data_IF_687005909630
#
_entry.id   IF_687005909630
#
_cell.length_a   1.000
_cell.length_b   1.000
_cell.length_c   1.000
_cell.angle_alpha   90.00
_cell.angle_beta   90.00
_cell.angle_gamma   90.00
#
_symmetry.space_group_name_H-M   'P 1'
#
loop_
_entity.id
_entity.type
_entity.pdbx_description
1 polymer ?
#
# COMPACT_ATOMS: atom_id res chain seq x y z
N UNK A 1 -50.63 -14.18 -29.44
CA UNK A 1 -49.24 -14.00 -29.30
C UNK A 1 -48.81 -14.59 -28.07
N UNK A 2 -47.81 -15.76 -28.17
CA UNK A 2 -48.00 -17.05 -27.12
C UNK A 2 -47.09 -16.43 -25.92
N UNK A 3 -47.29 -16.53 -25.06
CA UNK A 3 -46.84 -16.04 -23.63
C UNK A 3 -45.44 -17.23 -23.29
N UNK A 4 -45.53 -18.17 -24.01
CA UNK A 4 -44.22 -19.20 -24.33
C UNK A 4 -43.35 -18.36 -24.77
N UNK A 5 -43.16 -17.45 -25.79
CA UNK A 5 -42.14 -16.98 -26.50
C UNK A 5 -41.45 -16.04 -26.17
N UNK A 6 -42.35 -15.23 -24.60
CA UNK A 6 -41.80 -14.37 -23.70
C UNK A 6 -40.80 -15.09 -22.77
N UNK A 7 -40.76 -16.03 -22.28
CA UNK A 7 -40.09 -16.61 -21.30
C UNK A 7 -39.15 -17.54 -21.89
N UNK A 8 -38.92 -17.70 -23.04
CA UNK A 8 -37.54 -18.23 -23.58
C UNK A 8 -36.77 -17.00 -24.24
N UNK A 9 -36.85 -15.54 -24.60
CA UNK A 9 -36.14 -14.68 -24.63
C UNK A 9 -35.21 -13.80 -23.13
N UNK A 10 -36.04 -14.33 -21.80
CA UNK A 10 -35.24 -14.29 -20.92
C UNK A 10 -34.20 -15.04 -20.26
N UNK A 11 -34.89 -16.34 -20.54
CA UNK A 11 -33.97 -17.39 -20.27
C UNK A 11 -32.62 -17.11 -20.94
N UNK A 12 -32.65 -16.72 -22.32
CA UNK A 12 -31.31 -16.80 -22.85
C UNK A 12 -30.71 -15.33 -23.00
N UNK A 13 -30.86 -14.62 -21.95
CA UNK A 13 -30.41 -13.18 -22.23
C UNK A 13 -29.89 -13.41 -20.74
N UNK A 14 -30.40 -13.80 -19.43
CA UNK A 14 -29.86 -15.02 -18.59
C UNK A 14 -28.59 -15.56 -18.32
N UNK A 15 -28.61 -16.20 -18.97
CA UNK A 15 -27.78 -17.71 -19.66
C UNK A 15 -26.27 -16.51 -20.37
N UNK A 16 -26.52 -15.36 -21.29
CA UNK A 16 -25.45 -14.95 -22.04
C UNK A 16 -25.22 -13.75 -20.57
N UNK A 17 -24.88 -13.52 -19.85
CA UNK A 17 -25.12 -12.85 -18.88
C UNK A 17 -23.89 -13.25 -17.79
N UNK A 18 -23.65 -14.70 -18.03
CA UNK A 18 -22.87 -15.53 -16.95
C UNK A 18 -21.71 -16.27 -17.77
N UNK A 19 -21.37 -15.46 -18.49
CA UNK A 19 -20.12 -15.48 -19.25
C UNK A 19 -19.30 -14.04 -19.80
N UNK A 20 -19.27 -13.25 -18.67
CA UNK A 20 -18.27 -12.01 -19.18
C UNK A 20 -17.16 -13.00 -18.01
N UNK A 21 -16.53 -13.57 -19.13
CA UNK A 21 -14.90 -13.67 -18.84
C UNK A 21 -14.59 -12.89 -17.28
N UNK A 22 -14.42 -13.30 -16.68
CA UNK A 22 -13.49 -12.66 -15.62
C UNK A 22 -12.22 -12.12 -16.27
N UNK A 23 -12.18 -10.75 -16.94
CA UNK A 23 -10.98 -10.26 -17.64
C UNK A 23 -10.11 -10.48 -16.51
N UNK A 24 -9.61 -11.08 -16.68
CA UNK A 24 -7.85 -11.37 -15.49
C UNK A 24 -6.86 -10.02 -16.04
N UNK A 25 -7.21 -9.29 -15.36
CA UNK A 25 -6.62 -8.39 -15.58
C UNK A 25 -4.52 -8.93 -15.04
N UNK A 26 -4.37 -8.42 -16.53
CA UNK A 26 -2.90 -8.92 -16.80
C UNK A 26 -2.16 -9.36 -15.68
N UNK A 27 -1.28 -9.85 -14.69
CA UNK A 27 -0.88 -10.06 -13.84
C UNK A 27 0.89 -8.70 -14.24
N UNK A 28 1.10 -7.74 -13.37
CA UNK A 28 2.48 -7.31 -13.09
C UNK A 28 3.61 -7.65 -12.96
N UNK A 29 4.02 -7.66 -13.92
CA UNK A 29 5.70 -8.15 -13.81
C UNK A 29 5.77 -6.77 -12.85
N UNK A 30 5.98 -7.59 -11.78
CA UNK A 30 6.72 -6.95 -10.27
C UNK A 30 7.79 -6.32 -10.49
N UNK A 31 8.96 -7.34 -10.67
CA UNK A 31 10.36 -6.38 -10.76
C UNK A 31 10.59 -5.30 -11.85
N UNK A 32 9.80 -5.12 -13.14
CA UNK A 32 9.97 -4.14 -14.11
C UNK A 32 9.13 -3.11 -13.51
N UNK A 33 8.05 -3.15 -12.12
CA UNK A 33 7.59 -1.80 -11.91
C UNK A 33 8.35 -1.42 -10.59
N UNK A 34 9.16 -2.49 -10.04
CA UNK A 34 9.59 -1.99 -8.49
C UNK A 34 11.10 -1.23 -9.26
N UNK A 35 11.36 -1.74 -10.46
CA UNK A 35 13.02 -0.82 -10.88
C UNK A 35 12.62 0.71 -11.72
N UNK A 36 11.12 0.59 -12.15
CA UNK A 36 10.30 1.64 -12.40
C UNK A 36 10.19 3.38 -11.27
N UNK A 37 9.91 2.20 -10.38
CA UNK A 37 9.87 2.79 -8.98
C UNK A 37 10.87 3.48 -8.40
N UNK A 38 11.92 2.58 -8.40
CA UNK A 38 13.17 3.03 -7.97
C UNK A 38 14.03 4.24 -8.76
N UNK A 39 14.30 3.55 -9.98
CA UNK A 39 14.42 4.67 -10.90
C UNK A 39 13.80 6.38 -11.50
N UNK A 40 12.90 6.23 -10.51
CA UNK A 40 12.29 7.80 -10.88
C UNK A 40 12.94 8.75 -9.57
N UNK A 41 12.96 9.85 -10.19
CA UNK A 41 12.71 11.19 -9.39
C UNK A 41 11.65 11.37 -9.08
N UNK A 42 11.39 12.62 -7.79
CA UNK A 42 10.69 13.36 -7.55
C UNK A 42 11.43 14.77 -7.53
N UNK A 43 10.33 15.84 -7.47
CA UNK A 43 10.63 16.95 -7.80
C UNK A 43 10.21 17.62 -6.34
N UNK A 44 10.75 19.17 -5.99
CA UNK A 44 10.53 19.53 -5.03
C UNK A 44 8.97 20.00 -5.07
N UNK A 45 7.98 19.46 -6.17
CA UNK A 45 6.51 20.40 -6.35
C UNK A 45 6.04 18.51 -5.59
N UNK A 46 6.74 17.38 -5.73
CA UNK A 46 6.16 16.42 -5.71
C UNK A 46 6.49 16.21 -4.01
N UNK A 47 7.25 16.37 -3.38
CA UNK A 47 7.98 16.72 -2.42
C UNK A 47 6.38 17.88 -1.33
N UNK A 48 6.35 18.97 -2.06
CA UNK A 48 5.56 19.77 -1.47
C UNK A 48 3.55 19.33 -1.33
N UNK A 49 3.31 18.39 -2.33
CA UNK A 49 2.09 17.78 -2.69
C UNK A 49 2.05 16.75 -1.39
N UNK A 50 3.11 15.58 -1.43
CA UNK A 50 3.10 14.84 -0.78
C UNK A 50 2.58 15.24 0.75
N UNK A 51 2.72 16.48 1.39
CA UNK A 51 2.66 17.10 2.73
C UNK A 51 1.27 18.16 2.53
N UNK A 52 0.18 17.93 1.26
CA UNK A 52 -0.83 18.59 1.01
C UNK A 52 -0.23 19.97 0.87
N UNK A 53 0.87 20.04 0.15
CA UNK A 53 1.57 21.64 0.21
C UNK A 53 1.23 22.67 1.64
N UNK A 54 1.44 21.72 2.67
CA UNK A 54 1.66 22.07 4.36
C UNK A 54 2.90 22.71 4.14
N UNK A 55 3.76 21.85 3.87
CA UNK A 55 5.52 22.23 4.15
C UNK A 55 6.09 22.70 2.52
N UNK A 56 6.85 23.47 2.73
CA UNK A 56 7.85 23.97 1.61
C UNK A 56 9.36 23.10 1.50
N UNK A 57 9.48 23.34 0.27
CA UNK A 57 11.00 23.48 0.10
C UNK A 57 11.35 22.31 0.82
N UNK A 58 12.76 22.22 1.72
CA UNK A 58 14.15 21.90 2.37
C UNK A 58 13.13 20.78 3.91
N UNK A 59 11.74 21.55 4.40
CA UNK A 59 11.01 20.99 5.26
C UNK A 59 10.46 20.05 4.32
N UNK A 60 9.66 20.03 3.40
CA UNK A 60 9.09 19.16 2.51
C UNK A 60 10.10 18.16 2.35
N UNK A 61 10.95 18.19 1.96
CA UNK A 61 12.27 17.02 1.11
C UNK A 61 12.46 15.98 2.71
N UNK A 62 11.93 16.62 3.76
CA UNK A 62 12.88 15.80 4.82
C UNK A 62 11.57 14.94 5.44
N UNK A 63 10.50 15.75 5.52
CA UNK A 63 9.57 14.91 6.31
C UNK A 63 8.83 14.44 5.27
N UNK A 64 9.03 13.82 3.99
CA UNK A 64 8.74 12.68 2.59
C UNK A 64 9.51 11.46 2.52
N UNK A 65 10.47 11.78 3.21
CA UNK A 65 11.37 10.77 2.80
C UNK A 65 11.07 9.43 3.96
N UNK A 66 10.48 9.84 5.56
CA UNK A 66 9.51 8.89 6.11
C UNK A 66 8.27 8.91 6.08
N UNK A 67 7.68 9.43 5.73
CA UNK A 67 5.89 9.51 5.08
C UNK A 67 6.07 8.50 3.89
N UNK A 68 6.61 8.96 2.40
CA UNK A 68 6.37 8.02 1.80
C UNK A 68 6.42 6.67 2.13
N UNK A 69 7.73 6.35 2.69
CA UNK A 69 7.58 4.68 3.35
C UNK A 69 6.97 4.22 3.87
N UNK A 70 6.20 5.13 5.00
CA UNK A 70 5.46 4.68 6.15
C UNK A 70 3.75 4.70 4.80
N UNK A 71 3.86 5.54 4.20
CA UNK A 71 2.68 5.51 3.25
C UNK A 71 2.35 3.93 2.64
N UNK A 72 3.56 3.86 1.92
CA UNK A 72 3.59 2.75 0.99
C UNK A 72 3.05 1.33 1.93
N UNK A 73 3.71 1.11 3.00
CA UNK A 73 3.49 0.12 4.39
C UNK A 73 2.19 -0.23 4.80
N UNK A 74 1.40 1.32 4.98
CA UNK A 74 0.00 1.56 4.91
C UNK A 74 -0.97 0.95 4.01
N UNK A 75 -0.57 1.40 2.28
CA UNK A 75 -1.30 0.72 1.43
C UNK A 75 -1.31 -0.70 1.46
N UNK A 76 -0.14 -1.05 2.14
CA UNK A 76 -0.10 -2.44 2.49
C UNK A 76 -0.98 -3.17 3.19
N UNK A 77 -1.24 -2.93 4.17
CA UNK A 77 -1.97 -3.16 5.41
C UNK A 77 -3.36 -2.98 4.80
N UNK A 78 -3.73 -1.87 4.39
CA UNK A 78 -5.13 -1.56 3.74
C UNK A 78 -5.04 -2.68 2.79
N UNK A 79 -4.62 -3.04 1.85
CA UNK A 79 -5.16 -4.04 1.13
C UNK A 79 -4.77 -5.83 1.70
N UNK A 80 -3.92 -6.09 2.74
CA UNK A 80 -3.98 -7.19 3.27
C UNK A 80 -4.99 -7.34 4.04
N UNK A 81 -5.67 -6.17 4.84
CA UNK A 81 -6.79 -5.99 5.60
C UNK A 81 -7.84 -6.99 5.05
N UNK A 82 -8.25 -6.25 3.81
CA UNK A 82 -9.29 -5.71 2.99
C UNK A 82 -9.50 -7.45 2.40
N UNK A 83 -8.34 -8.29 1.83
CA UNK A 83 -8.35 -9.38 1.13
C UNK A 83 -8.50 -10.48 2.33
N UNK A 84 -7.66 -10.38 3.87
CA UNK A 84 -8.41 -11.28 4.76
C UNK A 84 -9.84 -11.11 5.47
N UNK A 85 -10.51 -9.99 4.56
CA UNK A 85 -12.13 -9.91 5.46
C UNK A 85 -11.70 -8.94 6.72
N UNK A 86 -10.73 -8.79 6.93
CA UNK A 86 -10.32 -7.78 8.15
C UNK A 86 -11.16 -6.29 8.01
N UNK A 87 -11.83 -5.23 9.52
CA UNK A 87 -11.85 -3.91 9.38
C UNK A 87 -10.53 -3.10 9.10
N UNK A 88 -10.86 -2.14 8.25
CA UNK A 88 -9.83 -1.34 8.38
C UNK A 88 -9.08 -0.69 9.46
N UNK A 89 -7.98 -0.22 9.47
CA UNK A 89 -7.34 0.60 10.85
C UNK A 89 -8.23 1.39 11.16
N UNK A 90 -8.14 1.80 12.76
CA UNK A 90 -8.86 3.01 12.82
C UNK A 90 -9.98 2.25 14.30
N UNK A 91 -10.13 3.06 15.59
CA UNK A 91 -9.32 4.23 15.76
C UNK A 91 -7.66 3.87 16.13
N UNK A 92 -6.33 5.16 15.85
CA UNK A 92 -5.30 4.51 15.59
C UNK A 92 -4.95 4.69 17.67
N UNK A 93 -4.06 3.30 18.02
CA UNK A 93 -4.06 3.16 19.46
C UNK A 93 -2.68 3.40 19.88
N UNK A 94 -2.57 3.67 21.23
CA UNK A 94 -1.21 3.26 21.78
C UNK A 94 -0.25 2.58 21.24
N UNK A 95 0.96 2.54 21.62
CA UNK A 95 1.65 1.09 21.66
C UNK A 95 1.59 0.28 22.49
N UNK A 96 1.28 -1.14 22.16
CA UNK A 96 1.30 -2.35 23.39
C UNK A 96 2.66 -2.82 23.20
N UNK A 97 3.28 -3.24 24.36
CA UNK A 97 4.73 -4.24 24.69
C UNK A 97 3.93 -5.15 24.62
N UNK A 98 3.44 -6.37 23.72
CA UNK A 98 3.00 -7.75 23.59
C UNK A 98 4.16 -8.65 23.44
N UNK A 99 3.75 -9.56 24.42
CA UNK A 99 4.60 -10.74 24.67
C UNK A 99 3.85 -11.81 23.60
N UNK A 100 4.79 -12.93 23.15
CA UNK A 100 4.29 -14.12 22.33
C UNK A 100 3.28 -14.66 23.47
N UNK A 101 3.20 -15.12 24.83
CA UNK A 101 1.87 -15.41 25.42
C UNK A 101 0.95 -14.56 25.44
N UNK A 102 1.02 -13.30 25.01
CA UNK A 102 -0.16 -12.32 25.19
C UNK A 102 -0.64 -12.39 23.72
N UNK A 103 -0.35 -12.73 22.85
CA UNK A 103 -0.90 -12.62 21.20
C UNK A 103 -1.42 -13.91 21.65
N UNK A 104 -0.82 -14.83 22.08
CA UNK A 104 -0.97 -16.49 21.67
C UNK A 104 -3.03 -16.48 22.32
N UNK A 105 -3.08 -15.96 23.56
CA UNK A 105 -4.06 -15.60 24.39
C UNK A 105 -4.98 -15.06 23.98
N UNK A 106 -5.13 -14.45 22.51
CA UNK A 106 -6.03 -13.98 21.64
C UNK A 106 -6.94 -14.77 21.87
N UNK A 107 -8.27 -14.54 22.24
CA UNK A 107 -9.52 -15.16 22.64
C UNK A 107 -10.87 -15.03 21.13
N UNK A 108 -9.97 -14.72 20.00
CA UNK A 108 -10.52 -14.63 18.27
C UNK A 108 -9.29 -14.61 17.05
N UNK A 109 -9.74 -14.71 16.59
CA UNK A 109 -8.55 -14.75 15.26
C UNK A 109 -8.44 -13.15 14.90
N UNK A 110 -9.36 -12.30 14.69
CA UNK A 110 -9.56 -11.07 14.67
C UNK A 110 -8.20 -10.43 15.59
N UNK A 111 -8.65 -10.46 17.16
CA UNK A 111 -7.54 -9.90 17.92
C UNK A 111 -6.58 -10.85 17.57
N UNK A 112 -6.26 -11.71 17.84
CA UNK A 112 -5.30 -12.84 17.11
C UNK A 112 -4.35 -11.86 15.96
N UNK A 113 -4.69 -11.89 15.12
CA UNK A 113 -4.37 -10.89 13.98
C UNK A 113 -4.10 -9.36 14.62
N UNK A 114 -4.87 -8.75 15.03
CA UNK A 114 -4.42 -7.41 15.42
C UNK A 114 -2.83 -7.54 16.54
N UNK A 115 -3.13 -8.54 17.14
CA UNK A 115 -1.66 -8.48 17.99
C UNK A 115 -1.18 -8.73 17.16
N UNK A 116 -0.80 -9.37 16.54
CA UNK A 116 -0.03 -10.27 15.43
C UNK A 116 0.93 -8.89 14.61
N UNK A 117 -0.31 -7.95 13.76
CA UNK A 117 0.06 -6.82 13.25
C UNK A 117 1.18 -5.95 14.15
N UNK A 118 0.27 -6.15 15.31
CA UNK A 118 1.10 -4.77 16.44
C UNK A 118 2.73 -5.32 16.73
N UNK A 119 2.55 -6.59 17.45
CA UNK A 119 3.78 -7.05 17.31
C UNK A 119 4.84 -6.98 16.45
N UNK A 120 4.81 -7.13 15.20
CA UNK A 120 5.77 -6.93 13.94
C UNK A 120 6.39 -5.63 13.96
N UNK A 121 5.45 -4.57 15.13
CA UNK A 121 6.21 -3.78 14.43
C UNK A 121 6.37 -3.13 12.66
N UNK A 122 5.89 -3.77 11.98
CA UNK A 122 5.65 -2.99 10.39
C UNK A 122 5.58 -1.67 10.56
N UNK A 123 3.90 -1.12 11.48
CA UNK A 123 3.98 -0.31 11.45
C UNK A 123 4.26 1.03 13.02
N UNK A 124 5.12 1.74 12.43
CA UNK A 124 5.27 3.11 13.45
C UNK A 124 4.13 4.06 13.72
N UNK A 125 2.62 3.36 12.93
CA UNK A 125 1.47 3.69 13.52
C UNK A 125 0.81 3.79 14.56
N UNK A 126 1.35 4.38 15.73
CA UNK A 126 1.12 4.34 16.86
C UNK A 126 0.98 5.70 17.36
N UNK A 127 0.18 6.67 18.75
CA UNK A 127 -0.21 7.43 19.18
C UNK A 127 1.53 8.08 19.83
N UNK A 128 2.42 6.80 19.98
CA UNK A 128 3.30 7.53 20.75
C UNK A 128 4.29 7.65 19.84
N UNK A 129 4.48 7.44 18.10
CA UNK A 129 5.70 7.59 17.44
C UNK A 129 5.36 9.49 17.19
N UNK A 130 6.55 10.21 17.47
CA UNK A 130 6.39 10.91 17.20
C UNK A 130 6.70 11.44 15.32
N UNK A 131 6.92 10.51 14.68
CA UNK A 131 6.97 10.19 13.16
C UNK A 131 5.45 10.19 12.81
N UNK A 132 4.62 9.51 13.87
CA UNK A 132 3.55 9.20 13.25
C UNK A 132 2.42 10.37 13.40
N UNK A 133 1.84 11.35 12.43
CA UNK A 133 0.56 12.31 12.43
C UNK A 133 -0.50 11.50 11.30
N UNK A 134 -1.29 10.92 11.75
CA UNK A 134 -2.46 10.33 11.08
C UNK A 134 -3.15 11.23 9.97
N UNK A 135 -3.33 12.29 10.04
CA UNK A 135 -3.33 13.75 8.81
C UNK A 135 -3.08 13.54 8.05
N UNK A 136 -1.64 13.49 8.02
CA UNK A 136 -0.40 13.36 7.39
C UNK A 136 -0.20 12.09 6.11
N UNK A 137 -1.07 11.08 6.39
CA UNK A 137 -1.35 9.98 5.50
C UNK A 137 -1.79 9.86 4.57
N UNK A 138 -3.04 10.14 4.31
CA UNK A 138 -4.73 10.66 3.31
C UNK A 138 -3.91 11.52 2.13
N UNK A 139 -2.97 13.05 2.26
CA UNK A 139 -2.40 13.11 1.38
C UNK A 139 -0.97 12.58 0.70
N UNK A 140 -0.43 11.67 1.38
CA UNK A 140 0.77 10.79 1.05
C UNK A 140 0.32 9.38 0.27
N UNK A 141 -1.05 9.08 0.34
CA UNK A 141 -1.77 7.59 0.03
C UNK A 141 -2.03 8.37 -1.35
N UNK A 142 -2.70 9.47 -1.43
CA UNK A 142 -3.05 9.75 -2.95
C UNK A 142 -2.45 10.10 -3.38
N UNK A 143 -0.92 10.75 -3.38
CA UNK A 143 0.47 10.99 -4.16
C UNK A 143 0.67 9.47 -4.71
N UNK A 144 0.97 8.76 -3.85
CA UNK A 144 1.27 7.17 -4.62
C UNK A 144 0.52 6.81 -5.14
N UNK A 145 -1.02 6.63 -4.96
CA UNK A 145 -1.82 5.87 -5.86
C UNK A 145 -1.51 6.56 -7.05
N UNK A 146 -1.70 8.05 -7.53
CA UNK A 146 -1.42 8.50 -8.76
C UNK A 146 -0.36 9.07 -9.18
N UNK A 147 1.06 8.46 -8.68
CA UNK A 147 2.61 8.52 -9.16
C UNK A 147 2.82 7.32 -9.42
N UNK A 148 2.46 6.75 -8.92
CA UNK A 148 2.78 4.91 -8.61
C UNK A 148 1.71 4.13 -8.16
N UNK A 149 1.26 4.19 -9.42
CA UNK A 149 -0.59 2.84 -8.97
C UNK A 149 0.41 1.57 -8.73
N UNK A 150 0.62 0.91 -9.50
CA UNK A 150 1.80 -0.26 -8.89
C UNK A 150 1.97 -0.60 -8.01
N UNK A 151 2.31 -0.03 -6.97
CA UNK A 151 2.42 -0.18 -5.60
C UNK A 151 1.25 -0.63 -4.92
N UNK A 152 0.12 -0.38 -5.05
CA UNK A 152 -1.31 -0.73 -5.06
C UNK A 152 -1.37 -1.90 -4.99
N UNK A 153 -1.11 -2.02 -6.33
CA UNK A 153 -1.37 -3.26 -7.49
C UNK A 153 -0.72 -4.50 -7.31
N UNK A 154 0.76 -4.26 -6.63
CA UNK A 154 1.57 -5.63 -6.33
C UNK A 154 0.83 -5.89 -5.08
N UNK A 155 0.64 -5.11 -4.41
CA UNK A 155 -0.15 -6.30 -3.15
C UNK A 155 -1.21 -6.20 -3.31
N UNK A 156 -2.30 -5.84 -4.14
CA UNK A 156 -3.44 -6.79 -4.08
C UNK A 156 -3.01 -8.17 -5.04
N UNK A 157 -2.07 -8.07 -6.40
CA UNK A 157 -1.84 -8.92 -7.25
C UNK A 157 -1.38 -10.12 -6.32
N UNK A 158 -0.19 -9.77 -4.98
CA UNK A 158 0.06 -11.30 -4.25
C UNK A 158 -1.10 -11.32 -3.15
N UNK A 159 -1.91 -10.70 -2.40
CA UNK A 159 -2.98 -11.05 -2.00
C UNK A 159 -4.58 -11.21 -2.80
N UNK A 160 -4.15 -11.55 -3.39
CA UNK A 160 -5.15 -11.47 -4.31
C UNK A 160 -5.95 -13.67 -4.47
N UNK A 161 -5.68 -14.58 -3.97
CA UNK A 161 -5.61 -15.96 -3.30
C UNK A 161 -5.55 -16.16 -1.91
N UNK A 162 -5.60 -14.80 -0.95
CA UNK A 162 -5.80 -15.05 0.24
C UNK A 162 -7.43 -15.13 0.54
N UNK A 163 -7.45 -16.28 1.62
CA UNK A 163 -9.05 -16.60 1.99
C UNK A 163 -9.30 -15.62 2.96
N UNK A 164 -10.54 -15.33 3.29
CA UNK A 164 -10.86 -14.66 4.69
C UNK A 164 -9.97 -15.76 5.41
N UNK A 165 -9.58 -15.02 6.67
CA UNK A 165 -9.02 -15.38 7.86
C UNK A 165 -10.02 -16.28 8.47
N UNK A 166 -9.27 -17.44 8.36
CA UNK A 166 -10.29 -18.67 9.36
C UNK A 166 -9.38 -19.23 10.57
N UNK A 167 -8.36 -19.42 10.96
CA UNK A 167 -6.83 -19.57 11.76
C UNK A 167 -5.56 -19.27 11.33
N UNK A 168 -5.20 -19.10 12.66
CA UNK A 168 -3.96 -18.45 13.25
C UNK A 168 -2.71 -18.94 12.21
N UNK A 169 -2.73 -20.03 11.66
CA UNK A 169 -1.49 -20.18 10.88
C UNK A 169 -1.81 -19.96 9.59
N UNK A 170 -3.19 -19.11 8.83
CA UNK A 170 -3.29 -18.13 7.34
C UNK A 170 -3.00 -16.79 7.88
N UNK A 171 -3.29 -15.89 9.10
CA UNK A 171 -2.93 -14.85 9.93
C UNK A 171 -1.43 -15.19 9.75
N UNK A 172 -0.62 -15.61 10.08
CA UNK A 172 1.10 -15.82 10.40
C UNK A 172 1.59 -15.90 8.96
N UNK A 173 0.83 -17.10 8.01
CA UNK A 173 1.39 -17.02 6.80
C UNK A 173 1.17 -15.52 5.88
N UNK A 174 -0.16 -14.96 5.79
CA UNK A 174 -0.09 -13.36 5.05
C UNK A 174 0.58 -12.66 5.72
N UNK A 175 0.57 -12.61 7.17
CA UNK A 175 1.82 -11.52 7.33
C UNK A 175 3.14 -11.40 7.57
N UNK A 176 3.81 -12.73 7.44
CA UNK A 176 4.93 -13.00 6.59
C UNK A 176 4.90 -12.42 5.15
N UNK A 177 3.94 -13.03 4.03
CA UNK A 177 4.27 -12.61 3.45
C UNK A 177 3.67 -11.11 2.78
N UNK A 178 3.11 -10.26 3.54
CA UNK A 178 3.21 -8.55 3.57
C UNK A 178 4.52 -8.35 3.58
N UNK A 179 4.86 -8.87 5.29
CA UNK A 179 6.05 -8.43 5.27
C UNK A 179 7.36 -8.60 4.37
N UNK A 180 7.63 -9.65 3.67
CA UNK A 180 8.49 -9.92 2.63
C UNK A 180 8.02 -9.02 1.64
N UNK A 181 7.02 -8.70 0.71
CA UNK A 181 6.56 -7.51 -0.47
C UNK A 181 6.84 -6.51 0.04
N UNK A 182 6.37 -5.92 1.04
CA UNK A 182 6.91 -4.44 1.82
C UNK A 182 7.76 -4.64 1.98
N UNK A 183 8.43 -5.19 2.47
CA UNK A 183 10.35 -5.08 2.10
C UNK A 183 10.93 -4.52 0.54
N UNK A 184 10.18 -5.07 -0.66
CA UNK A 184 10.85 -5.12 -1.84
C UNK A 184 10.39 -4.08 -2.25
N UNK A 185 8.91 -3.73 -1.64
CA UNK A 185 8.46 -2.08 -2.02
C UNK A 185 9.39 -0.97 -1.62
N UNK A 186 9.83 -1.36 0.03
CA UNK A 186 10.36 0.11 0.43
C UNK A 186 11.69 0.09 0.32
N UNK A 187 12.40 -1.03 -0.43
CA UNK A 187 13.75 -0.91 -1.02
C UNK A 187 13.82 -0.03 -1.90
N UNK A 188 12.77 -0.45 -3.04
CA UNK A 188 12.39 0.57 -4.32
C UNK A 188 11.85 2.01 -3.98
N UNK A 189 11.10 2.41 -3.43
CA UNK A 189 10.66 3.45 -2.81
C UNK A 189 11.84 4.01 -1.89
N UNK A 190 13.12 3.48 -1.29
CA UNK A 190 14.38 4.12 -0.83
C UNK A 190 15.52 4.53 -1.87
N UNK A 191 15.53 4.09 -2.73
CA UNK A 191 16.16 3.71 -4.28
C UNK A 191 15.53 5.20 -4.42
N UNK A 192 14.56 5.59 -4.99
CA UNK A 192 13.79 6.61 -5.82
C UNK A 192 14.13 7.78 -4.59
N UNK A 193 14.39 7.65 -3.68
CA UNK A 193 14.40 8.89 -2.75
C UNK A 193 16.32 9.00 -2.88
N UNK A 194 17.12 7.96 -2.96
CA UNK A 194 18.16 8.21 -3.56
C UNK A 194 18.80 9.23 -4.38
N UNK A 195 17.83 8.81 -4.97
CA UNK A 195 18.26 8.91 -6.58
C UNK A 195 17.51 10.19 -7.15
N UNK A 196 17.08 10.75 -6.36
CA UNK A 196 15.96 11.95 -6.25
C UNK A 196 17.18 13.15 -5.70
N UNK A 197 18.29 12.87 -4.93
CA UNK A 197 19.09 13.93 -4.24
C UNK A 197 19.81 13.81 -5.42
N UNK A 198 20.19 13.11 -6.06
CA UNK A 198 21.07 12.66 -7.35
C UNK A 198 20.38 13.40 -8.40
N UNK A 199 19.22 13.38 -8.82
CA UNK A 199 18.82 14.27 -10.23
C UNK A 199 18.55 16.02 -9.76
N UNK A 200 18.77 15.79 -8.19
CA UNK A 200 18.67 17.35 -7.86
C UNK A 200 20.51 17.68 -8.17
N UNK A 201 20.90 17.02 -7.85
CA UNK A 201 22.51 17.85 -8.37
C UNK A 201 22.65 17.92 -9.89
N UNK A 202 22.61 16.59 -10.62
CA UNK A 202 22.74 17.12 -12.09
C UNK A 202 21.67 17.59 -12.59
N UNK A 203 20.97 18.56 -11.76
CA UNK A 203 19.68 19.55 -12.22
C UNK A 203 20.76 20.63 -12.12
N UNK A 204 21.34 21.14 -10.83
CA UNK A 204 21.99 22.29 -10.67
C UNK A 204 23.41 22.22 -11.62
N UNK A 205 23.74 20.89 -11.76
CA UNK A 205 25.30 20.84 -12.69
C UNK A 205 24.44 21.66 -14.10
N UNK A 206 23.40 21.54 -14.35
CA UNK A 206 22.93 21.59 -15.80
C UNK A 206 22.73 22.77 -16.30
N UNK A 207 22.56 24.15 -14.88
CA UNK A 207 22.03 24.91 -14.84
C UNK A 207 23.10 26.16 -15.11
N UNK A 208 24.11 25.28 -14.35
CA UNK A 208 25.72 26.00 -14.14
C UNK A 208 26.66 26.34 -15.31
N UNK A 209 26.51 25.19 -16.31
CA UNK A 209 26.90 25.04 -18.05
C UNK A 209 25.88 25.86 -18.83
N UNK A 210 25.00 25.99 -18.45
CA UNK A 210 23.77 26.92 -19.68
C UNK A 210 24.36 28.62 -19.03
N UNK A 211 24.82 28.46 -18.59
CA UNK A 211 24.99 30.33 -18.04
C UNK A 211 26.45 30.65 -18.21
N UNK A 212 27.72 30.04 -18.65
CA UNK A 212 28.81 29.79 -19.14
C UNK A 212 29.26 30.03 -20.38
#
# INVERSE_FOLDING_TARGET
>A
MSTKLLICLFISALLNAETTNLLSTPLLNIEEELANISTSCLSRRDHEEITDNTLRYWMASMVTIHLTSEAQYLIGTIELRAALGMPPHGPWKRKRILKEEDILAAPTIEEYYERREESLGISSWNLDNYKFFEKNFPPAIAFLDRRFPAIREIYRQEFRNAKKVVDREAVDSMLSKYHEVSLRIDWAVNEMQRNTIDCWGKNLEGQDSLLG
#
